data_IF_842572865573
#
_entry.id   IF_842572865573
#
_cell.length_a   1.000
_cell.length_b   1.000
_cell.length_c   1.000
_cell.angle_alpha   90.00
_cell.angle_beta   90.00
_cell.angle_gamma   90.00
#
_symmetry.space_group_name_H-M   'P 1'
#
loop_
_entity.id
_entity.type
_entity.pdbx_description
1 polymer ?
#
# COMPACT_ATOMS: atom_id res chain seq x y z
N UNK A 1 -0.31 9.71 -1.05
CA UNK A 1 -0.21 8.37 -0.47
C UNK A 1 0.99 7.89 -0.98
N UNK A 2 2.11 7.71 -0.51
CA UNK A 2 3.94 7.68 -0.97
C UNK A 2 4.44 8.25 -2.29
N UNK A 3 3.89 9.19 -1.40
CA UNK A 3 4.63 10.58 -2.41
C UNK A 3 3.61 11.41 -1.05
N UNK A 4 4.70 12.91 -0.97
CA UNK A 4 4.22 14.40 -0.23
C UNK A 4 4.52 14.47 0.57
N UNK A 5 6.29 14.19 1.10
CA UNK A 5 7.22 14.57 1.93
C UNK A 5 7.92 15.82 1.59
N UNK A 6 7.80 15.81 0.41
CA UNK A 6 9.00 17.14 -0.23
C UNK A 6 7.57 18.02 -1.40
N UNK A 7 6.71 18.10 -0.82
CA UNK A 7 5.83 18.71 -1.75
C UNK A 7 5.13 20.03 -1.41
N UNK A 8 5.93 20.84 -1.15
CA UNK A 8 5.57 22.07 -0.60
C UNK A 8 4.58 23.10 -1.23
N UNK A 9 4.80 23.03 -2.42
CA UNK A 9 4.11 23.99 -3.20
C UNK A 9 2.65 23.51 -3.40
N UNK A 10 2.79 21.86 -3.74
CA UNK A 10 1.28 21.46 -4.03
C UNK A 10 0.45 21.39 -2.46
N UNK A 11 1.00 21.34 -1.61
CA UNK A 11 0.34 21.38 0.05
C UNK A 11 0.36 22.99 0.55
N UNK A 12 0.68 23.96 -0.05
CA UNK A 12 0.47 25.04 -0.08
C UNK A 12 -0.63 25.98 -0.64
N UNK A 13 -0.82 25.21 -2.51
CA UNK A 13 -1.60 25.41 -3.20
C UNK A 13 -3.40 24.57 -2.44
N UNK A 14 -2.67 23.72 -2.02
CA UNK A 14 -4.27 22.91 -1.26
C UNK A 14 -4.99 24.02 -0.67
N UNK A 15 -3.82 24.06 0.57
CA UNK A 15 -4.42 25.62 1.64
C UNK A 15 -4.75 26.72 0.94
N UNK A 16 -4.38 27.20 0.19
CA UNK A 16 -4.98 28.42 -0.57
C UNK A 16 -6.63 27.90 -1.26
N UNK A 17 -7.17 26.99 -1.30
CA UNK A 17 -8.06 26.26 -1.78
C UNK A 17 -8.93 25.64 -0.92
N UNK A 18 -8.29 26.22 0.42
CA UNK A 18 -9.41 25.56 1.99
C UNK A 18 -9.19 23.82 2.01
N UNK A 19 -7.91 23.50 1.56
CA UNK A 19 -8.34 21.78 1.50
C UNK A 19 -7.10 21.44 2.57
N UNK A 20 -7.66 21.05 3.78
CA UNK A 20 -6.70 20.12 4.47
C UNK A 20 -6.26 18.77 3.77
N UNK A 21 -4.50 19.05 3.92
CA UNK A 21 -3.72 18.01 3.72
C UNK A 21 -2.75 16.64 4.80
N UNK A 22 -3.56 15.50 4.40
CA UNK A 22 -2.87 14.32 5.43
C UNK A 22 -1.89 13.41 4.34
N UNK A 23 -0.45 14.21 4.34
CA UNK A 23 1.26 13.05 3.55
C UNK A 23 0.97 11.89 4.61
N UNK A 24 1.04 10.65 3.71
CA UNK A 24 1.47 9.29 4.07
C UNK A 24 2.92 8.85 2.95
N UNK A 25 3.94 8.80 3.45
CA UNK A 25 5.24 8.55 2.70
C UNK A 25 6.10 7.86 3.56
N UNK A 26 7.11 7.18 2.76
CA UNK A 26 8.11 6.82 3.30
C UNK A 26 9.51 6.86 3.20
N UNK A 27 9.43 8.46 1.95
CA UNK A 27 10.98 9.09 1.66
C UNK A 27 11.87 9.30 2.35
N UNK A 28 12.54 10.03 2.67
CA UNK A 28 13.66 10.41 3.57
C UNK A 28 13.09 12.01 3.04
N UNK A 29 12.80 12.85 4.59
CA UNK A 29 12.37 14.19 4.74
C UNK A 29 13.74 15.19 3.96
N UNK A 30 13.33 16.00 3.77
CA UNK A 30 14.43 17.47 3.86
C UNK A 30 14.12 17.96 5.27
N UNK A 31 15.15 18.76 4.96
CA UNK A 31 15.00 19.81 5.91
C UNK A 31 14.62 20.34 6.76
N UNK A 32 12.96 20.95 6.00
CA UNK A 32 11.89 21.65 6.09
C UNK A 32 10.79 20.82 5.59
N UNK A 33 9.62 20.14 6.84
CA UNK A 33 8.48 19.21 5.88
C UNK A 33 7.76 20.55 5.49
N UNK A 34 6.65 20.28 4.03
CA UNK A 34 5.84 20.67 3.89
C UNK A 34 4.73 21.00 5.13
N UNK A 35 3.96 22.24 4.87
CA UNK A 35 2.67 22.65 6.16
C UNK A 35 1.97 21.81 5.85
N UNK A 36 1.85 20.42 5.63
CA UNK A 36 0.79 19.67 5.63
C UNK A 36 -0.10 19.63 7.02
N UNK A 37 -1.47 19.38 7.54
CA UNK A 37 -2.15 19.15 8.65
C UNK A 37 -1.73 17.98 9.63
N UNK A 38 -1.69 16.68 8.78
CA UNK A 38 -0.49 15.65 9.13
C UNK A 38 0.16 15.29 8.33
N UNK A 39 1.21 14.74 8.51
CA UNK A 39 2.22 13.53 7.68
C UNK A 39 2.77 12.38 8.38
N UNK A 40 2.22 11.64 8.29
CA UNK A 40 2.83 10.32 8.54
C UNK A 40 3.86 9.25 7.97
N UNK A 41 5.31 9.64 8.19
CA UNK A 41 6.64 8.92 7.87
C UNK A 41 7.16 8.59 8.47
N UNK A 42 7.72 6.83 8.80
CA UNK A 42 8.31 6.55 9.89
C UNK A 42 10.05 6.89 9.67
N UNK A 43 10.45 7.68 8.22
CA UNK A 43 11.81 8.14 8.87
C UNK A 43 11.66 9.96 9.06
N UNK A 44 10.42 10.59 9.93
CA UNK A 44 10.23 11.71 10.25
C UNK A 44 11.45 11.36 11.93
N UNK A 45 11.77 12.78 11.95
CA UNK A 45 13.29 12.65 12.69
C UNK A 45 12.72 12.42 14.38
N UNK A 46 11.73 12.43 14.97
CA UNK A 46 11.25 12.17 16.00
C UNK A 46 10.33 10.98 16.44
N UNK A 47 10.00 10.62 14.90
CA UNK A 47 9.62 8.79 14.71
C UNK A 47 10.42 7.94 15.94
N UNK A 48 9.36 7.24 16.62
CA UNK A 48 10.31 5.88 17.36
C UNK A 48 9.64 4.99 16.73
N UNK A 49 9.13 4.72 15.25
CA UNK A 49 8.69 3.94 14.59
C UNK A 49 10.05 2.57 14.33
N UNK A 50 9.93 1.61 15.05
CA UNK A 50 11.26 0.64 14.58
C UNK A 50 11.80 0.36 13.01
N UNK A 51 10.55 0.22 11.79
CA UNK A 51 11.35 -0.04 11.04
C UNK A 51 11.11 1.23 10.09
N UNK A 52 12.12 1.80 10.27
CA UNK A 52 12.46 2.72 8.97
C UNK A 52 12.47 2.29 7.17
N UNK A 53 12.29 1.41 7.27
CA UNK A 53 12.42 1.06 5.75
C UNK A 53 10.63 0.45 5.57
N UNK A 54 10.23 0.46 6.07
CA UNK A 54 8.63 0.92 5.40
C UNK A 54 8.15 1.79 4.00
N UNK A 55 7.44 0.41 3.56
CA UNK A 55 7.58 1.30 2.06
C UNK A 55 5.88 2.23 2.32
N UNK A 56 5.80 2.45 1.21
CA UNK A 56 4.13 3.48 1.35
C UNK A 56 2.86 2.68 1.67
N UNK A 57 2.74 1.40 0.91
CA UNK A 57 1.64 0.70 1.00
C UNK A 57 1.79 0.16 2.93
N UNK A 58 3.02 0.25 2.78
CA UNK A 58 2.68 -0.45 4.42
C UNK A 58 2.25 0.75 5.46
N UNK A 59 2.76 2.19 5.26
CA UNK A 59 2.49 3.15 5.71
C UNK A 59 1.22 3.18 5.62
N UNK A 60 0.21 2.72 4.45
CA UNK A 60 -1.17 3.26 4.57
C UNK A 60 -2.12 2.20 5.43
N UNK A 61 -1.26 0.71 5.21
CA UNK A 61 -1.94 -0.35 5.66
C UNK A 61 -1.65 -0.06 7.57
N UNK A 62 -0.65 0.44 7.96
CA UNK A 62 -0.55 0.74 8.81
C UNK A 62 -1.86 2.01 9.79
N UNK A 63 -1.84 3.29 8.83
CA UNK A 63 -2.80 3.73 9.14
C UNK A 63 -4.23 3.40 9.01
N UNK A 64 -4.70 2.45 7.76
CA UNK A 64 -5.52 1.87 8.38
C UNK A 64 -6.35 0.99 9.23
N UNK A 65 -4.84 0.45 9.71
CA UNK A 65 -5.35 -0.48 11.02
C UNK A 65 -5.43 0.76 12.45
N UNK A 66 -4.61 1.74 12.22
CA UNK A 66 -5.15 2.65 13.26
C UNK A 66 -6.75 3.37 13.28
N UNK A 67 -6.88 3.53 12.43
CA UNK A 67 -8.77 4.08 12.05
C UNK A 67 -9.62 3.34 12.10
N UNK A 68 -9.31 1.61 11.62
CA UNK A 68 -10.42 1.07 12.31
C UNK A 68 -10.28 0.81 13.82
N UNK A 69 -9.03 0.56 13.91
CA UNK A 69 -9.01 0.46 16.37
C UNK A 69 -9.90 1.90 16.38
N UNK A 70 -9.78 3.25 16.13
CA UNK A 70 -10.19 4.59 16.43
C UNK A 70 -11.29 4.47 16.30
N UNK A 71 -11.79 4.03 15.68
CA UNK A 71 -13.47 3.88 14.71
C UNK A 71 -14.53 2.46 15.64
N UNK A 72 -13.61 1.40 15.91
CA UNK A 72 -13.86 0.39 17.03
C UNK A 72 -14.21 0.99 18.15
N UNK A 73 -13.22 1.69 19.21
CA UNK A 73 -12.74 2.54 20.27
C UNK A 73 -14.56 3.07 20.49
N UNK A 74 -14.82 3.85 19.45
CA UNK A 74 -15.84 5.26 19.12
C UNK A 74 -16.89 4.48 18.99
N UNK A 75 -17.00 2.96 19.01
CA UNK A 75 -18.72 2.51 18.89
C UNK A 75 -18.93 3.04 17.41
N UNK A 76 -18.32 3.27 16.07
CA UNK A 76 -19.01 3.74 15.26
C UNK A 76 -19.26 2.89 14.27
N UNK A 77 -18.60 1.88 14.10
CA UNK A 77 -19.24 0.71 13.55
C UNK A 77 -20.52 -0.06 13.74
N UNK A 78 -20.68 -0.01 15.11
CA UNK A 78 -22.14 -0.26 15.50
C UNK A 78 -23.02 0.77 15.26
N UNK A 79 -22.80 1.81 16.00
CA UNK A 79 -23.82 3.10 15.06
C UNK A 79 -24.16 3.03 13.75
N UNK A 80 -23.14 2.79 12.66
CA UNK A 80 -22.92 2.98 11.01
C UNK A 80 -23.96 1.17 10.78
N UNK A 81 -24.56 0.32 11.49
CA UNK A 81 -24.73 -0.91 11.07
C UNK A 81 -23.80 -1.51 10.26
N UNK A 82 -22.00 -1.40 10.50
CA UNK A 82 -21.31 -2.17 9.20
C UNK A 82 -20.58 -2.90 10.10
N UNK A 83 -20.25 -4.31 9.75
CA UNK A 83 -19.32 -5.04 10.07
C UNK A 83 -17.84 -4.16 10.10
N UNK A 84 -17.20 -4.54 11.20
CA UNK A 84 -15.68 -4.33 10.96
C UNK A 84 -14.82 -4.69 10.07
N UNK A 85 -14.00 -3.92 8.97
CA UNK A 85 -13.35 -4.78 8.08
C UNK A 85 -12.43 -5.99 8.74
N UNK A 86 -12.09 -7.15 8.11
CA UNK A 86 -10.73 -7.91 8.23
C UNK A 86 -9.75 -7.46 6.98
N UNK A 87 -9.14 -6.27 7.72
CA UNK A 87 -7.47 -5.75 7.16
C UNK A 87 -6.57 -7.25 6.58
N UNK A 88 -6.85 -7.90 6.95
CA UNK A 88 -5.66 -8.81 6.56
C UNK A 88 -6.16 -9.24 5.31
N UNK A 89 -6.70 -9.11 4.71
CA UNK A 89 -7.32 -9.31 3.22
C UNK A 89 -6.70 -8.50 2.26
N UNK A 90 -5.93 -7.32 2.58
CA UNK A 90 -4.81 -6.32 1.97
C UNK A 90 -4.02 -6.78 1.73
N UNK A 91 -2.98 -7.86 2.55
CA UNK A 91 -1.67 -7.79 2.94
C UNK A 91 -1.30 -8.69 1.89
N UNK A 92 -2.15 -9.26 0.50
CA UNK A 92 -1.16 -9.50 -1.04
C UNK A 92 -0.91 -7.87 -1.84
N UNK A 93 -2.12 -6.95 -1.57
CA UNK A 93 -1.32 -5.61 -2.13
C UNK A 93 -0.22 -5.34 -0.96
N UNK A 94 -0.24 -5.26 0.17
CA UNK A 94 0.91 -5.04 0.79
C UNK A 94 2.64 -5.71 0.52
N UNK A 95 1.92 -6.90 0.35
CA UNK A 95 3.32 -7.85 0.15
C UNK A 95 3.76 -7.46 -1.60
N UNK A 96 3.22 -7.44 -2.44
CA UNK A 96 3.42 -6.95 -3.68
C UNK A 96 3.46 -5.28 -4.01
N UNK A 97 3.21 -4.95 -2.85
CA UNK A 97 3.58 -3.22 -3.31
C UNK A 97 5.02 -2.78 -1.96
N UNK A 98 5.50 -3.45 -1.12
CA UNK A 98 6.48 -3.04 -0.84
C UNK A 98 7.41 -4.44 -1.31
N UNK A 99 7.22 -5.38 -1.98
CA UNK A 99 8.55 -6.26 -3.03
C UNK A 99 8.52 -5.11 -4.15
N UNK A 100 7.59 -4.20 -4.79
CA UNK A 100 7.83 -3.72 -5.76
C UNK A 100 8.53 -2.72 -5.98
N UNK A 101 8.55 -1.81 -4.33
CA UNK A 101 9.45 -0.96 -4.48
C UNK A 101 11.07 -1.18 -3.39
N UNK A 102 11.05 -2.50 -3.50
CA UNK A 102 13.19 -2.66 -3.17
C UNK A 102 13.49 -2.31 -1.62
N UNK A 103 12.34 -2.20 -1.07
CA UNK A 103 12.40 -1.57 0.21
C UNK A 103 13.32 -2.39 1.25
N UNK A 104 14.01 -2.54 1.96
CA UNK A 104 14.62 -3.53 2.84
C UNK A 104 14.06 -4.38 3.27
N UNK A 105 13.58 -5.64 3.57
CA UNK A 105 12.85 -6.78 4.06
C UNK A 105 13.72 -6.82 5.74
N UNK A 106 13.31 -5.87 5.98
CA UNK A 106 13.77 -5.92 7.80
C UNK A 106 12.46 -7.04 8.51
N UNK A 107 12.84 -6.90 9.53
CA UNK A 107 11.94 -7.49 10.62
C UNK A 107 10.38 -7.21 10.15
N UNK A 108 9.93 -5.83 9.68
CA UNK A 108 8.54 -5.99 9.98
C UNK A 108 8.08 -6.17 8.45
N UNK A 109 8.60 -5.70 7.50
CA UNK A 109 8.08 -5.62 6.13
C UNK A 109 8.64 -7.51 6.21
N UNK A 110 9.49 -7.90 6.24
CA UNK A 110 9.75 -9.35 6.05
C UNK A 110 8.03 -10.29 6.67
N UNK A 111 7.86 -9.67 7.77
CA UNK A 111 6.26 -10.34 8.06
C UNK A 111 5.22 -10.04 7.17
N UNK A 112 5.38 -8.92 7.31
CA UNK A 112 4.54 -8.53 6.31
C UNK A 112 4.01 -8.88 4.99
N UNK A 113 5.47 -9.15 4.26
CA UNK A 113 5.48 -9.85 2.67
C UNK A 113 5.20 -11.42 2.93
N UNK A 114 5.49 -12.27 4.45
CA UNK A 114 5.27 -13.17 4.59
C UNK A 114 3.84 -13.55 4.56
N UNK A 115 3.28 -12.86 5.03
CA UNK A 115 1.50 -13.17 5.58
C UNK A 115 1.23 -13.37 3.99
N UNK A 116 1.40 -11.74 3.13
CA UNK A 116 0.73 -11.74 1.84
C UNK A 116 0.78 -12.95 0.82
N UNK A 117 2.55 -13.15 0.88
CA UNK A 117 2.56 -14.84 0.41
C UNK A 117 1.72 -15.31 0.45
N UNK A 118 1.67 -15.77 1.71
CA UNK A 118 0.73 -17.04 2.34
C UNK A 118 -0.45 -16.76 2.06
N UNK A 119 -1.04 -15.64 2.07
CA UNK A 119 -2.87 -15.54 1.27
C UNK A 119 -2.88 -15.81 0.01
N UNK A 120 -1.68 -15.13 -0.72
CA UNK A 120 -1.53 -15.79 -1.98
C UNK A 120 -1.76 -17.46 -2.49
N UNK A 121 -0.79 -17.71 -1.56
CA UNK A 121 -0.62 -19.32 -1.46
C UNK A 121 -2.04 -20.09 -1.19
N UNK A 122 -2.66 -19.55 -0.52
CA UNK A 122 -4.27 -19.87 0.09
C UNK A 122 -5.31 -19.31 -0.72
N UNK A 123 -5.25 -18.88 -2.29
CA UNK A 123 -6.40 -18.53 -2.61
C UNK A 123 -6.94 -17.15 -2.08
N UNK A 124 -6.42 -16.62 -1.55
CA UNK A 124 -7.09 -15.21 -0.74
C UNK A 124 -6.29 -13.89 -1.59
N UNK A 125 -6.50 -14.43 -2.77
CA UNK A 125 -5.33 -12.88 -3.55
C UNK A 125 -6.04 -11.96 -4.35
N UNK A 126 -6.02 -10.49 -4.21
CA UNK A 126 -7.14 -10.02 -5.64
C UNK A 126 -7.05 -10.73 -6.82
N UNK A 127 -8.27 -10.79 -7.76
CA UNK A 127 -8.71 -11.03 -9.36
C UNK A 127 -7.18 -10.44 -9.99
N UNK A 128 -7.04 -9.15 -9.95
CA UNK A 128 -5.85 -8.96 -10.68
C UNK A 128 -4.82 -9.19 -10.30
N UNK A 129 -4.34 -9.58 -9.04
CA UNK A 129 -2.62 -10.04 -9.08
C UNK A 129 -2.69 -12.10 -9.45
N UNK A 130 -4.01 -11.99 -9.48
CA UNK A 130 -3.78 -13.56 -10.10
C UNK A 130 -3.99 -13.18 -11.31
N UNK A 131 -4.34 -12.69 -12.16
CA UNK A 131 -4.05 -12.39 -13.46
C UNK A 131 -2.96 -12.51 -13.98
N UNK A 132 -2.32 -11.51 -13.36
CA UNK A 132 -0.56 -11.30 -13.49
C UNK A 132 -0.13 -12.43 -13.03
N UNK A 133 -0.22 -13.17 -12.50
CA UNK A 133 0.26 -14.71 -11.92
C UNK A 133 0.17 -15.60 -12.86
N UNK A 134 -1.08 -15.73 -13.90
CA UNK A 134 -1.32 -16.37 -14.85
C UNK A 134 -0.90 -16.44 -16.06
N UNK A 135 -0.60 -14.62 -16.53
CA UNK A 135 -0.12 -14.13 -17.79
C UNK A 135 1.64 -14.19 -17.38
N UNK A 136 2.48 -14.38 -16.27
CA UNK A 136 3.33 -14.77 -15.87
C UNK A 136 4.00 -16.13 -15.41
N UNK A 137 2.69 -16.90 -16.24
CA UNK A 137 3.37 -18.15 -16.13
C UNK A 137 3.73 -18.89 -14.69
N UNK A 138 3.25 -18.35 -13.43
CA UNK A 138 3.38 -18.24 -11.97
C UNK A 138 2.69 -19.29 -11.22
N UNK A 139 3.03 -20.02 -10.62
CA UNK A 139 2.39 -21.42 -9.87
C UNK A 139 2.13 -20.23 -8.65
N UNK A 140 0.93 -19.88 -7.98
CA UNK A 140 0.95 -19.27 -6.75
C UNK A 140 0.94 -19.90 -5.93
N UNK A 141 1.70 -21.47 -5.63
CA UNK A 141 1.12 -21.87 -4.14
C UNK A 141 3.00 -22.26 -4.10
N UNK A 142 3.48 -21.83 -4.83
CA UNK A 142 4.56 -21.70 -4.91
C UNK A 142 5.77 -20.40 -5.09
N UNK A 143 4.87 -19.53 -5.21
CA UNK A 143 5.39 -18.07 -5.40
C UNK A 143 6.39 -18.13 -3.52
N UNK A 144 7.01 -17.00 -4.03
CA UNK A 144 8.23 -16.46 -3.28
C UNK A 144 8.14 -15.02 -3.33
N UNK A 145 9.20 -13.95 -3.00
CA UNK A 145 8.91 -12.72 -3.00
C UNK A 145 9.54 -12.30 -4.01
N UNK A 146 10.93 -13.08 -4.37
CA UNK A 146 11.38 -12.32 -5.93
C UNK A 146 10.39 -12.83 -6.97
N UNK A 147 9.62 -13.60 -6.89
CA UNK A 147 8.80 -14.16 -7.94
C UNK A 147 7.76 -12.42 -8.48
N UNK A 148 6.76 -12.17 -6.99
CA UNK A 148 6.36 -11.13 -6.99
C UNK A 148 7.72 -9.34 -7.39
N UNK A 149 8.71 -9.65 -7.14
CA UNK A 149 10.07 -8.52 -7.81
C UNK A 149 10.10 -8.31 -9.60
N UNK A 150 10.09 -9.93 -9.93
CA UNK A 150 10.95 -10.14 -11.16
C UNK A 150 9.68 -10.55 -12.27
N UNK A 151 8.47 -10.41 -11.98
CA UNK A 151 7.44 -11.22 -13.03
C UNK A 151 6.42 -10.30 -12.25
N UNK A 152 5.76 -9.94 -11.29
CA UNK A 152 4.41 -9.51 -11.44
C UNK A 152 4.75 -7.37 -10.90
N UNK A 153 5.31 -6.96 -10.16
CA UNK A 153 5.90 -5.78 -10.16
C UNK A 153 5.86 -5.35 -11.51
N UNK A 154 7.09 -5.64 -12.58
CA UNK A 154 7.45 -4.99 -13.79
C UNK A 154 6.32 -4.52 -14.93
N UNK A 155 5.17 -5.88 -14.66
CA UNK A 155 3.89 -5.69 -15.58
C UNK A 155 3.22 -4.98 -15.08
N UNK A 156 3.07 -4.51 -13.71
CA UNK A 156 2.59 -3.70 -13.01
C UNK A 156 2.53 -2.54 -13.27
N UNK A 157 4.11 -2.28 -13.47
CA UNK A 157 4.73 -0.79 -13.17
C UNK A 157 4.71 -0.29 -14.95
N UNK A 158 4.90 -1.57 -15.79
CA UNK A 158 4.85 -1.30 -17.21
C UNK A 158 3.71 -0.91 -17.75
N UNK A 159 2.45 -1.31 -17.03
CA UNK A 159 1.11 -0.41 -17.77
C UNK A 159 0.78 1.17 -17.10
N UNK A 160 1.53 1.38 -16.09
CA UNK A 160 1.86 3.06 -15.57
C UNK A 160 2.51 3.73 -16.45
N UNK A 161 3.51 3.05 -17.17
CA UNK A 161 4.43 3.86 -18.56
C UNK A 161 3.62 3.90 -19.67
N UNK A 162 2.86 3.14 -20.00
CA UNK A 162 1.80 3.46 -21.10
C UNK A 162 0.77 4.34 -21.20
N UNK A 163 1.14 5.52 -20.94
CA UNK A 163 0.26 6.34 -20.58
C UNK A 163 -1.20 6.64 -19.68
N UNK A 164 -1.69 5.54 -19.64
CA UNK A 164 -2.75 5.45 -18.55
C UNK A 164 -2.33 4.65 -17.28
N UNK A 165 -2.18 5.33 -15.74
CA UNK A 165 -1.95 4.83 -14.75
C UNK A 165 -3.28 4.20 -14.14
N UNK A 166 -4.26 4.47 -14.61
CA UNK A 166 -5.61 4.12 -14.26
C UNK A 166 -5.73 2.38 -14.58
N UNK A 167 -4.66 1.91 -15.49
CA UNK A 167 -5.48 0.72 -15.90
C UNK A 167 -4.46 -0.55 -14.73
N UNK A 168 -3.78 -0.14 -14.46
CA UNK A 168 -2.82 -0.84 -12.91
C UNK A 168 -3.79 -1.15 -11.88
N UNK A 169 -4.01 0.76 -12.29
CA UNK A 169 -5.15 0.42 -10.49
C UNK A 169 -6.61 -0.03 -10.49
N UNK A 170 -7.30 0.13 -11.69
CA UNK A 170 -8.10 -0.50 -11.82
C UNK A 170 -8.06 -2.27 -12.26
N UNK A 171 -6.96 -2.57 -12.51
CA UNK A 171 -6.81 -4.28 -12.57
C UNK A 171 -6.33 -4.78 -10.66
N UNK A 172 -6.10 -4.10 -9.83
CA UNK A 172 -5.69 -4.40 -8.69
C UNK A 172 -7.08 -3.94 -7.57
N UNK A 173 -7.82 -2.96 -7.87
CA UNK A 173 -9.71 -2.88 -8.17
C UNK A 173 -10.20 -3.38 -8.17
N UNK A 174 -10.27 -4.65 -9.13
CA UNK A 174 -11.22 -5.72 -9.92
C UNK A 174 -11.84 -6.66 -8.86
N UNK A 175 -12.91 -7.10 -8.77
CA UNK A 175 -13.37 -7.70 -7.84
C UNK A 175 -13.74 -8.87 -9.13
N UNK A 176 -13.71 -8.90 -10.53
CA UNK A 176 -13.95 -9.70 -11.62
C UNK A 176 -13.19 -10.71 -11.93
N UNK A 177 -12.92 -11.75 -12.17
CA UNK A 177 -11.76 -12.57 -12.27
C UNK A 177 -11.21 -12.39 -14.26
N UNK A 178 -12.58 -12.44 -14.85
CA UNK A 178 -13.05 -12.29 -16.54
C UNK A 178 -12.69 -10.94 -16.72
N UNK A 179 -12.73 -10.22 -15.81
CA UNK A 179 -12.00 -8.45 -16.25
C UNK A 179 -10.75 -8.23 -16.44
N UNK A 180 -10.30 -9.16 -15.10
CA UNK A 180 -8.88 -9.08 -14.61
C UNK A 180 -7.83 -9.62 -15.44
N UNK A 181 -8.49 -10.19 -16.30
CA UNK A 181 -7.42 -11.15 -17.55
C UNK A 181 -7.38 -10.61 -18.86
#
# INVERSE_FOLDING_TARGET
>A
VDNGISSHAGVDLAHQKGIQVLVTDHHLPGDVLPAADAIINPNLADCAFPSKSLAGVGVTFYLMLALRARLQDSGWFAQQALLKPNLAELLDLVALGTVADVVPLDSNNRILVHQGLNRIKAGKCRPGICALLDVAKRDAQQLVASDLGFFIAPRLNAAGRLDDMSIGVALLLSDDQEEAR
#
